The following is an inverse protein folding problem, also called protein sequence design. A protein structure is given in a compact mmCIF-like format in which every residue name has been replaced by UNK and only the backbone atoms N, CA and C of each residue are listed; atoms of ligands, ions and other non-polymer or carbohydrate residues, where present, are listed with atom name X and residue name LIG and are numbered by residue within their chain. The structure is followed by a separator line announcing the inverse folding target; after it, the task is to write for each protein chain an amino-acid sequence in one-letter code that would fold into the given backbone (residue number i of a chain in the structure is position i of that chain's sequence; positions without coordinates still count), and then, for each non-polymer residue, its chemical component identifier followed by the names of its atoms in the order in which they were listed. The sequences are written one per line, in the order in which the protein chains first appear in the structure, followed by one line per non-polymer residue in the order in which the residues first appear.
data_IF_374963944527
#
_entry.id   IF_374963944527
#
_cell.length_a   1.000
_cell.length_b   1.000
_cell.length_c   1.000
_cell.angle_alpha   90.00
_cell.angle_beta   90.00
_cell.angle_gamma   90.00
#
_symmetry.space_group_name_H-M   'P 1'
#
loop_
_entity.id
_entity.type
_entity.pdbx_description
1 polymer ?
#
# COMPACT_ATOMS: atom_id res chain seq x y z
N UNK A 1 10.44 11.29 -6.13
CA UNK A 1 9.22 10.71 -5.87
C UNK A 1 9.70 9.21 -5.25
N UNK A 2 8.44 9.36 -3.99
CA UNK A 2 8.62 8.67 -3.14
C UNK A 2 7.85 6.97 -3.32
N UNK A 3 8.38 5.99 -2.87
CA UNK A 3 7.43 4.74 -2.97
C UNK A 3 6.83 3.71 -2.08
N UNK A 4 5.84 3.43 -2.49
CA UNK A 4 5.14 2.73 -0.54
C UNK A 4 4.53 1.69 -1.30
N UNK A 5 4.11 0.94 -0.40
CA UNK A 5 3.42 -0.27 0.19
C UNK A 5 2.36 -0.21 0.89
N UNK A 6 1.16 -0.30 0.37
CA UNK A 6 -0.28 -0.96 1.50
C UNK A 6 -0.91 -1.58 1.27
N UNK A 7 -1.19 -2.53 2.38
CA UNK A 7 -2.05 -3.88 2.27
C UNK A 7 -3.58 -3.62 2.16
N UNK A 8 -4.02 -3.94 1.88
CA UNK A 8 -5.65 -3.96 2.10
C UNK A 8 -6.20 -5.68 1.75
N UNK A 9 -7.46 -6.35 3.15
CA UNK A 9 -7.68 -7.54 2.52
C UNK A 9 -8.50 -7.18 1.45
N UNK A 10 -8.54 -8.44 0.31
CA UNK A 10 -9.78 -8.38 -0.62
C UNK A 10 -11.10 -8.60 -0.67
N UNK A 11 -11.13 -9.17 0.63
CA UNK A 11 -12.52 -9.64 1.30
C UNK A 11 -13.01 -8.22 1.58
N UNK A 12 -12.32 -7.24 2.19
CA UNK A 12 -12.95 -6.13 2.68
C UNK A 12 -12.70 -5.32 1.34
N UNK A 13 -11.62 -4.99 0.65
CA UNK A 13 -11.99 -3.40 -0.29
C UNK A 13 -10.19 -4.43 -1.56
N UNK A 14 -11.09 -4.90 -2.45
CA UNK A 14 -10.07 -5.24 -3.53
C UNK A 14 -9.54 -4.01 -4.71
N UNK A 15 -8.43 -4.49 -5.08
CA UNK A 15 -8.21 -3.64 -5.75
C UNK A 15 -8.72 -3.33 -7.41
N UNK A 16 -9.62 -4.48 -7.35
CA UNK A 16 -10.59 -4.20 -8.67
C UNK A 16 -12.15 -3.37 -8.17
N UNK A 17 -12.36 -3.10 -6.79
CA UNK A 17 -13.37 -2.11 -6.13
C UNK A 17 -12.79 -1.04 -6.38
N UNK A 18 -11.43 -1.09 -5.58
CA UNK A 18 -10.46 0.18 -6.16
C UNK A 18 -10.92 0.93 -7.43
N UNK A 19 -10.16 -0.12 -8.07
CA UNK A 19 -10.53 0.64 -9.74
C UNK A 19 -11.92 0.66 -10.09
N UNK A 20 -12.82 0.07 -10.01
CA UNK A 20 -14.24 0.55 -10.42
C UNK A 20 -14.24 2.08 -9.39
N UNK A 21 -14.11 2.20 -8.48
CA UNK A 21 -14.39 3.24 -7.36
C UNK A 21 -13.45 4.47 -7.88
N UNK A 22 -12.32 4.35 -8.94
CA UNK A 22 -11.20 5.21 -9.20
C UNK A 22 -10.49 6.24 -8.03
N UNK A 23 -11.02 6.70 -7.37
CA UNK A 23 -10.42 7.00 -6.26
C UNK A 23 -10.91 6.58 -4.65
N UNK A 24 -10.20 6.66 -4.02
CA UNK A 24 -10.40 6.51 -2.39
C UNK A 24 -9.98 6.86 -1.06
N UNK A 25 -10.12 7.51 0.03
CA UNK A 25 -9.52 7.81 1.57
C UNK A 25 -8.85 6.45 1.88
N UNK A 26 -7.69 6.09 1.65
CA UNK A 26 -7.37 4.63 2.73
C UNK A 26 -7.46 5.25 4.34
N UNK A 27 -8.66 5.03 4.34
CA UNK A 27 -8.54 4.90 6.38
C UNK A 27 -8.47 4.10 6.99
N UNK A 28 -8.70 4.01 8.08
CA UNK A 28 -8.49 2.35 9.07
C UNK A 28 -7.43 2.19 9.45
N UNK A 29 -6.28 2.80 9.11
CA UNK A 29 -4.76 2.54 9.41
C UNK A 29 -4.86 3.22 10.81
N UNK A 30 -4.50 1.97 11.96
CA UNK A 30 -4.55 2.03 13.40
C UNK A 30 -3.37 1.55 13.96
N UNK A 31 -1.86 1.80 13.17
CA UNK A 31 -0.74 1.41 13.75
C UNK A 31 -0.04 2.68 13.77
N UNK A 32 0.73 3.08 14.56
CA UNK A 32 1.60 4.26 14.92
C UNK A 32 2.47 4.30 13.88
N UNK A 33 3.62 3.22 13.86
CA UNK A 33 4.56 3.45 12.64
C UNK A 33 3.98 3.80 10.75
N UNK A 34 2.50 2.93 10.81
CA UNK A 34 2.34 3.04 10.15
C UNK A 34 1.64 4.20 9.01
N UNK A 35 0.89 4.81 10.64
CA UNK A 35 0.43 6.36 10.69
C UNK A 35 1.49 7.32 10.11
N UNK A 36 2.59 7.17 10.65
CA UNK A 36 3.86 8.47 10.47
C UNK A 36 4.21 8.24 9.08
N UNK A 37 4.06 6.77 8.24
CA UNK A 37 4.58 6.58 7.04
C UNK A 37 3.45 7.31 6.31
N UNK A 38 2.10 7.45 6.32
CA UNK A 38 1.15 7.84 6.02
C UNK A 38 1.27 9.87 6.12
N UNK A 39 1.64 9.97 7.12
CA UNK A 39 2.30 11.26 6.89
C UNK A 39 3.50 11.93 5.97
N UNK A 40 4.35 10.75 5.54
CA UNK A 40 5.58 11.35 4.61
C UNK A 40 5.04 11.37 3.11
N UNK A 41 3.65 10.80 3.13
CA UNK A 41 3.14 10.46 1.35
C UNK A 41 3.43 12.06 1.24
N UNK A 42 3.77 12.07 -0.29
CA UNK A 42 3.56 13.50 -1.06
C UNK A 42 2.97 12.72 -2.49
N UNK A 43 2.58 14.06 -2.49
CA UNK A 43 1.15 14.30 -3.66
C UNK A 43 2.08 13.39 -5.02
N UNK A 44 1.73 13.02 -5.62
CA UNK A 44 2.19 12.23 -7.22
C UNK A 44 3.40 10.94 -6.55
N UNK A 45 3.14 10.55 -5.67
CA UNK A 45 4.02 9.12 -5.13
C UNK A 45 3.29 8.33 -5.25
N UNK A 46 4.24 7.09 -5.63
CA UNK A 46 4.03 5.59 -5.98
C UNK A 46 3.31 4.81 -5.12
N UNK A 47 2.16 4.31 -4.95
CA UNK A 47 1.44 3.59 -4.50
C UNK A 47 1.20 1.77 -4.71
N UNK A 48 1.95 0.84 -4.43
CA UNK A 48 2.03 -0.62 -4.56
C UNK A 48 0.46 -1.03 -3.42
N UNK A 49 -0.39 -1.46 -4.01
CA UNK A 49 -1.22 -2.26 -3.13
C UNK A 49 -1.04 -3.87 -3.28
N UNK A 50 -0.85 -4.30 -2.09
CA UNK A 50 -1.07 -5.67 -1.41
C UNK A 50 -2.26 -6.52 -0.96
N UNK A 51 -2.95 -7.27 -1.28
CA UNK A 51 -3.60 -8.37 -0.99
C UNK A 51 -3.02 -9.14 0.31
N UNK A 52 -3.13 -8.80 1.36
CA UNK A 52 -3.32 -9.64 2.58
C UNK A 52 -4.18 -10.75 2.71
N UNK A 53 -3.86 -11.72 3.68
CA UNK A 53 -4.76 -12.61 3.72
C UNK A 53 -4.75 -13.92 2.71
N UNK A 54 -5.54 -13.78 2.03
CA UNK A 54 -6.15 -14.50 1.60
C UNK A 54 -5.01 -14.96 -0.35
N UNK A 55 -4.69 -13.84 -0.89
CA UNK A 55 -3.80 -14.21 -1.95
C UNK A 55 -2.60 -13.90 -2.22
N UNK A 56 -1.98 -12.58 -0.70
CA UNK A 56 -0.65 -12.36 -0.66
C UNK A 56 0.18 -12.12 -1.26
N UNK A 57 -0.56 -10.84 -2.30
CA UNK A 57 0.48 -10.73 -3.65
C UNK A 57 0.08 -8.95 -3.77
N UNK A 58 1.05 -8.57 -4.50
CA UNK A 58 1.21 -7.76 -5.20
C UNK A 58 0.35 -7.26 -6.33
N UNK A 59 -0.92 -6.56 -6.43
CA UNK A 59 -1.93 -7.09 -7.48
C UNK A 59 -1.88 -5.39 -8.15
N UNK A 60 -1.58 -4.20 -7.53
CA UNK A 60 -1.71 -3.42 -8.68
C UNK A 60 -0.80 -1.68 -8.26
N UNK A 61 -0.93 -0.80 -8.78
CA UNK A 61 -0.40 0.09 -8.54
C UNK A 61 -1.53 1.43 -8.32
N UNK A 62 -0.94 2.42 -7.84
CA UNK A 62 -1.71 3.46 -7.25
C UNK A 62 -0.87 4.77 -6.94
N UNK A 63 -1.33 6.07 -7.06
CA UNK A 63 -0.53 7.49 -6.87
C UNK A 63 -1.73 8.17 -6.00
N UNK A 64 -0.90 9.17 -4.84
CA UNK A 64 -1.36 9.56 -3.98
C UNK A 64 -1.91 11.00 -4.84
N UNK A 65 -2.91 11.32 -4.13
CA UNK A 65 -3.52 12.48 -4.86
C UNK A 65 -4.12 13.57 -3.91
N UNK A 66 -4.04 12.63 -2.14
CA UNK A 66 -4.16 14.22 -1.42
C UNK A 66 -3.27 12.99 -0.21
N UNK A 67 -2.12 14.46 0.23
CA UNK A 67 -1.78 14.60 1.63
C UNK A 67 -2.19 14.17 2.98
N UNK A 68 -1.67 13.61 4.27
CA UNK A 68 -2.79 12.97 5.00
C UNK A 68 -3.17 13.85 5.72
N UNK A 69 -4.59 13.66 5.85
CA UNK A 69 -5.43 14.23 6.78
C UNK A 69 -6.59 13.64 7.70
N UNK A 70 -7.09 14.17 8.63
CA UNK A 70 -7.98 13.35 9.99
C UNK A 70 -8.91 12.27 9.12
N UNK A 71 -8.73 11.25 9.72
CA UNK A 71 -9.41 9.94 9.49
C UNK A 71 -10.74 10.28 10.09
N UNK A 72 -11.77 10.43 8.51
CA UNK A 72 -13.57 10.66 9.02
C UNK A 72 -14.02 9.40 9.76
N UNK A 73 -12.86 8.18 9.91
CA UNK A 73 -13.93 7.18 10.36
C UNK A 73 -13.77 6.68 11.79
N UNK A 74 -12.73 7.63 12.43
CA UNK A 74 -12.15 7.27 13.78
C UNK A 74 -13.49 7.29 14.57
N UNK A 75 -13.61 6.17 15.40
CA UNK A 75 -14.82 6.52 16.19
C UNK A 75 -14.13 7.28 17.98
N UNK A 76 -15.92 8.36 18.27
CA UNK A 76 -15.57 8.81 19.16
C UNK A 76 -14.79 8.71 20.51
N UNK A 77 -14.15 7.72 21.21
CA UNK A 77 -13.87 6.80 21.35
C UNK A 77 -12.42 6.16 21.35
N UNK A 78 -11.95 6.29 19.91
CA UNK A 78 -10.37 6.21 19.64
C UNK A 78 -9.38 7.22 20.03
N UNK A 79 -8.40 6.83 20.61
CA UNK A 79 -7.24 7.76 21.38
C UNK A 79 -6.10 7.98 19.81
N UNK A 80 -5.94 8.87 19.64
CA UNK A 80 -5.07 8.80 18.74
C UNK A 80 -4.65 10.01 17.42
N UNK A 81 -4.26 10.72 16.87
CA UNK A 81 -4.74 11.84 15.74
C UNK A 81 -4.38 10.54 14.29
N UNK A 82 -5.44 9.56 14.23
CA UNK A 82 -5.27 9.03 13.28
C UNK A 82 -5.42 9.80 11.74
N UNK A 83 -4.63 9.35 10.52
CA UNK A 83 -5.13 10.38 9.35
C UNK A 83 -4.81 9.18 8.22
N UNK A 84 -5.57 9.86 6.74
CA UNK A 84 -5.46 9.00 6.14
C UNK A 84 -4.99 9.67 4.83
N UNK A 85 -4.58 8.93 3.66
CA UNK A 85 -4.26 10.24 2.48
C UNK A 85 -5.43 9.40 1.07
N UNK A 86 -5.43 9.82 0.54
CA UNK A 86 -6.40 10.27 -1.19
C UNK A 86 -5.53 9.05 -2.27
N UNK A 87 -5.97 8.32 -2.42
CA UNK A 87 -4.88 7.41 -3.69
C UNK A 87 -6.16 6.93 -4.70
N UNK A 88 -5.37 7.26 -5.94
CA UNK A 88 -5.70 7.37 -7.16
C UNK A 88 -5.46 5.88 -7.89
N UNK A 89 -6.46 4.88 -8.22
CA UNK A 89 -6.47 3.41 -8.59
C UNK A 89 -5.24 3.74 -10.25
N UNK A 90 -4.34 2.89 -10.15
CA UNK A 90 -3.66 2.65 -11.55
C UNK A 90 -4.09 1.24 -12.11
N UNK A 91 -3.13 1.08 -12.94
CA UNK A 91 -3.09 -0.22 -13.50
C UNK A 91 -3.27 -1.20 -12.67
N UNK A 92 -3.41 -2.49 -12.81
CA UNK A 92 -3.62 -3.64 -12.01
C UNK A 92 -1.92 -4.46 -12.90
N UNK A 93 -1.40 -5.28 -11.61
CA UNK A 93 -0.50 -5.72 -12.51
C UNK A 93 -0.50 -7.06 -13.22
N UNK A 94 -0.52 -6.47 -14.63
CA UNK A 94 -0.36 -7.95 -15.32
C UNK A 94 -0.22 -9.60 -14.83
N UNK A 95 0.93 -9.70 -13.88
CA UNK A 95 1.19 -10.57 -13.11
C UNK A 95 1.32 -10.26 -11.49
N UNK A 96 0.31 -10.58 -10.98
CA UNK A 96 0.78 -10.52 -9.35
C UNK A 96 1.59 -11.35 -8.73
N UNK A 97 2.41 -9.88 -8.13
CA UNK A 97 3.90 -10.51 -7.58
C UNK A 97 3.45 -11.36 -6.06
N UNK A 98 4.15 -12.69 -6.26
CA UNK A 98 3.19 -13.21 -4.91
C UNK A 98 4.59 -12.85 -3.60
N UNK A 99 4.22 -13.33 -2.64
CA UNK A 99 4.78 -12.57 -1.32
C UNK A 99 5.78 -13.94 -1.48
N UNK A 100 5.50 -15.16 -1.59
CA UNK A 100 7.02 -16.28 -2.00
C UNK A 100 8.03 -15.77 -2.73
N UNK A 101 7.40 -15.26 -4.37
CA UNK A 101 8.57 -15.12 -4.93
C UNK A 101 9.57 -13.75 -4.14
N UNK A 102 8.63 -12.75 -3.89
CA UNK A 102 9.07 -11.74 -3.23
C UNK A 102 10.25 -11.86 -1.68
N UNK A 103 9.74 -13.31 -1.09
CA UNK A 103 10.64 -13.83 -0.06
C UNK A 103 12.33 -14.40 -0.71
N UNK A 104 11.92 -14.69 -2.15
CA UNK A 104 12.80 -16.14 -2.68
C UNK A 104 13.69 -15.01 -3.40
N UNK A 105 13.44 -13.74 -3.53
CA UNK A 105 14.26 -12.72 -4.61
C UNK A 105 15.55 -11.74 -3.43
N UNK A 106 16.38 -11.80 -4.42
CA UNK A 106 17.46 -11.02 -3.39
C UNK A 106 17.11 -9.36 -3.43
N UNK A 107 16.45 -8.91 -4.00
CA UNK A 107 16.59 -7.80 -4.53
C UNK A 107 15.39 -7.19 -3.22
N UNK A 108 14.54 -7.78 -2.85
CA UNK A 108 14.11 -7.99 -1.97
C UNK A 108 14.23 -8.16 -0.65
N UNK A 109 15.79 -8.38 -0.13
CA UNK A 109 16.17 -9.08 1.13
C UNK A 109 16.00 -7.96 2.62
N UNK A 110 15.58 -6.74 2.33
CA UNK A 110 15.22 -5.85 3.17
C UNK A 110 13.97 -5.18 3.05
N UNK A 111 13.11 -5.77 2.77
CA UNK A 111 11.77 -5.14 1.68
C UNK A 111 10.90 -5.32 3.15
N UNK A 112 10.18 -4.42 3.87
CA UNK A 112 9.25 -3.96 4.88
C UNK A 112 8.41 -4.76 4.96
N UNK A 113 7.43 -4.86 4.05
CA UNK A 113 6.31 -6.40 3.28
C UNK A 113 6.88 -7.85 4.45
N UNK A 114 8.52 -7.76 4.11
CA UNK A 114 8.66 -9.26 4.38
C UNK A 114 8.94 -9.33 6.20
N UNK A 115 9.96 -8.09 6.48
CA UNK A 115 10.48 -7.76 7.77
C UNK A 115 9.82 -7.14 8.62
N UNK A 116 8.66 -6.72 8.38
CA UNK A 116 7.61 -6.03 9.08
C UNK A 116 6.59 -6.55 8.83
N UNK A 117 5.91 -7.46 9.09
CA UNK A 117 5.02 -8.18 8.52
C UNK A 117 3.04 -7.96 8.73
N UNK A 118 3.61 -6.84 9.81
CA UNK A 118 2.67 -6.63 10.74
C UNK A 118 2.25 -5.04 9.95
N UNK A 119 3.33 -4.41 9.41
CA UNK A 119 3.09 -2.88 9.06
C UNK A 119 2.38 -2.77 8.19
N UNK A 120 1.11 -2.27 7.97
CA UNK A 120 0.52 -2.11 6.98
C UNK A 120 0.28 -1.26 5.91
N UNK A 121 1.47 -0.32 6.06
CA UNK A 121 2.18 0.77 5.24
C UNK A 121 3.14 1.30 5.25
N UNK A 122 4.03 0.93 4.37
CA UNK A 122 5.81 0.52 4.69
C UNK A 122 6.13 1.62 3.50
N UNK A 123 7.22 1.97 3.88
CA UNK A 123 8.05 2.78 2.39
C UNK A 123 9.04 1.58 1.27
N UNK A 124 9.30 1.85 -0.22
CA UNK A 124 9.61 1.03 -0.66
C UNK A 124 11.41 1.83 -1.22
N UNK A 125 12.15 1.11 -1.26
CA UNK A 125 13.40 1.63 -1.92
C UNK A 125 12.36 1.96 -3.50
N UNK A 126 13.72 2.63 -4.57
CA UNK A 126 13.46 2.58 -5.69
C UNK A 126 13.75 1.52 -6.46
N UNK A 127 14.76 0.18 -5.81
CA UNK A 127 14.87 -0.91 -6.55
C UNK A 127 14.06 -1.59 -6.18
N UNK A 128 13.42 -1.85 -4.96
CA UNK A 128 12.35 -2.29 -4.58
C UNK A 128 11.04 -2.54 -5.74
N UNK A 129 10.73 -0.90 -6.07
CA UNK A 129 9.86 -0.72 -6.89
C UNK A 129 9.82 -0.89 -8.25
N UNK A 130 11.18 -0.71 -8.73
CA UNK A 130 11.72 -1.10 -9.87
C UNK A 130 11.28 -2.85 -10.27
N UNK A 131 11.68 -3.51 -9.45
CA UNK A 131 11.95 -5.22 -9.54
C UNK A 131 9.87 -5.53 -9.50
N UNK A 132 9.63 -4.83 -8.34
CA UNK A 132 8.15 -5.09 -8.36
C UNK A 132 7.04 -4.96 -9.27
N UNK A 133 7.57 -3.73 -10.18
CA UNK A 133 7.00 -3.36 -11.42
C UNK A 133 7.23 -4.23 -12.70
N UNK A 134 8.84 -5.07 -12.85
CA UNK A 134 9.35 -5.88 -13.69
C UNK A 134 8.42 -7.02 -13.66
N UNK A 135 8.59 -7.58 -11.92
CA UNK A 135 7.94 -9.04 -12.17
C UNK A 135 6.69 -8.95 -12.13
N UNK A 136 5.70 -7.84 -12.31
CA UNK A 136 4.13 -7.92 -12.03
C UNK A 136 3.72 -7.46 -13.72
N UNK A 137 4.85 -6.80 -14.66
CA UNK A 137 4.54 -6.89 -16.43
C UNK A 137 4.09 -5.53 -16.26
N UNK A 138 4.57 -4.48 -15.92
CA UNK A 138 4.30 -3.21 -15.71
C UNK A 138 6.07 -2.14 -16.54
#
# INVERSE_FOLDING_TARGET
MNHWLVKSEPESYSFAQFQKDKTTAWTGVRSFPARIFLRQMAKGDEVFVYHSVSEKAVVGVATVIKTAYPDPTVEPDEKGEWVCVDLKAGKALPKPVLLAAIKSNRAFKDIQLVRQSRLSVAPLTEKESAELRKLGGL
#
